data_IF_849362809144
#
_entry.id   IF_849362809144
#
_cell.length_a   1.000
_cell.length_b   1.000
_cell.length_c   1.000
_cell.angle_alpha   90.00
_cell.angle_beta   90.00
_cell.angle_gamma   90.00
#
_symmetry.space_group_name_H-M   'P 1'
#
loop_
_entity.id
_entity.type
_entity.pdbx_description
1 polymer ?
#
# COMPACT_ATOMS: atom_id res chain seq x y z
N UNK A 1 1.09 32.59 26.46
CA UNK A 1 0.18 31.28 26.71
C UNK A 1 -0.59 30.82 25.72
N UNK A 2 -1.06 31.49 25.05
CA UNK A 2 -2.11 31.38 23.91
C UNK A 2 -1.01 30.62 22.86
N UNK A 3 0.09 31.41 22.53
CA UNK A 3 1.19 31.00 21.16
C UNK A 3 1.91 29.45 21.84
N UNK A 4 2.14 29.01 23.40
CA UNK A 4 2.23 28.06 23.58
C UNK A 4 1.28 26.67 23.38
N UNK A 5 -0.09 27.14 23.46
CA UNK A 5 -1.24 26.28 23.64
C UNK A 5 -0.87 25.73 22.16
N UNK A 6 -1.30 26.84 20.97
CA UNK A 6 -1.44 26.72 19.55
C UNK A 6 -0.04 25.80 18.79
N UNK A 7 1.31 26.18 19.51
CA UNK A 7 2.29 25.47 19.14
C UNK A 7 2.10 23.74 19.75
N UNK A 8 1.72 23.63 20.68
CA UNK A 8 1.49 22.03 21.20
C UNK A 8 0.73 21.46 20.06
N UNK A 9 -0.44 22.24 19.53
CA UNK A 9 -1.62 21.64 18.64
C UNK A 9 -1.07 21.47 17.33
N UNK A 10 0.34 21.60 17.13
CA UNK A 10 1.05 21.61 15.86
C UNK A 10 1.37 20.82 15.67
N UNK A 11 2.46 20.69 16.95
CA UNK A 11 3.48 19.96 17.20
C UNK A 11 2.47 17.88 17.20
N UNK A 12 1.60 18.08 17.70
CA UNK A 12 0.63 16.64 17.71
C UNK A 12 0.54 16.48 16.80
N UNK A 13 -0.37 17.38 15.69
CA UNK A 13 -0.37 16.71 14.21
C UNK A 13 0.39 16.18 13.49
N UNK A 14 1.81 16.88 13.45
CA UNK A 14 2.75 16.70 13.37
C UNK A 14 2.94 15.23 13.24
N UNK A 15 3.53 14.79 14.30
CA UNK A 15 3.68 13.51 15.59
C UNK A 15 2.87 12.22 14.83
N UNK A 16 1.27 12.59 14.86
CA UNK A 16 0.30 11.82 14.04
C UNK A 16 1.05 11.51 12.67
N UNK A 17 0.65 12.89 11.95
CA UNK A 17 1.46 12.60 11.07
C UNK A 17 2.40 11.43 10.29
N UNK A 18 3.59 11.55 10.91
CA UNK A 18 4.62 10.98 10.99
C UNK A 18 4.14 9.43 11.45
N UNK A 19 3.25 9.41 12.16
CA UNK A 19 3.33 7.81 12.22
C UNK A 19 2.86 6.98 11.34
N UNK A 20 2.32 7.58 9.95
CA UNK A 20 1.53 6.93 9.02
C UNK A 20 2.75 7.05 8.09
N UNK A 21 2.25 5.63 7.16
CA UNK A 21 3.91 5.51 6.49
C UNK A 21 3.04 5.67 5.37
N UNK A 22 3.99 6.27 4.27
CA UNK A 22 3.47 6.43 2.86
C UNK A 22 3.65 5.24 2.15
N UNK A 23 2.81 4.90 0.77
CA UNK A 23 2.42 3.91 -0.02
C UNK A 23 4.00 3.13 -0.45
N UNK A 24 4.83 3.84 -0.69
CA UNK A 24 6.14 3.76 -1.18
C UNK A 24 7.12 2.91 -0.32
N UNK A 25 6.99 3.32 1.04
CA UNK A 25 7.63 2.74 2.47
C UNK A 25 6.76 1.71 2.70
N UNK A 26 5.62 1.39 2.65
CA UNK A 26 4.96 0.45 3.11
C UNK A 26 5.19 -0.66 1.85
N UNK A 27 5.15 -0.16 0.77
CA UNK A 27 5.29 -1.32 -0.54
C UNK A 27 6.76 -1.99 -0.27
N UNK A 28 7.64 -1.17 0.16
CA UNK A 28 8.76 -1.69 -0.01
C UNK A 28 9.36 -2.71 1.38
N UNK A 29 8.80 -2.31 2.58
CA UNK A 29 8.56 -3.15 3.59
C UNK A 29 8.07 -4.68 3.92
N UNK A 30 7.04 -4.67 3.21
CA UNK A 30 6.12 -5.34 3.06
C UNK A 30 5.47 -6.46 1.58
N UNK A 31 5.38 -5.31 0.80
CA UNK A 31 5.18 -5.96 -0.37
C UNK A 31 6.30 -6.82 -1.80
N UNK A 32 7.20 -5.51 -1.84
CA UNK A 32 8.44 -5.30 -2.08
C UNK A 32 9.20 -6.75 -2.52
N UNK A 33 9.24 -8.00 -1.22
CA UNK A 33 10.00 -9.45 -1.52
C UNK A 33 9.61 -10.33 -2.34
N UNK A 34 8.39 -9.86 -2.93
CA UNK A 34 7.65 -11.01 -3.36
C UNK A 34 7.27 -10.17 -4.77
N UNK A 35 6.48 -9.11 -4.89
CA UNK A 35 6.21 -7.96 -5.55
C UNK A 35 7.59 -7.05 -6.47
N UNK A 36 8.69 -7.47 -6.90
CA UNK A 36 9.42 -6.79 -7.43
C UNK A 36 9.33 -6.52 -8.57
N UNK A 37 9.44 -4.59 -8.69
CA UNK A 37 8.89 -3.77 -9.66
C UNK A 37 7.45 -4.27 -10.09
N UNK A 38 6.79 -4.47 -9.13
CA UNK A 38 5.39 -4.99 -9.80
C UNK A 38 5.50 -6.70 -10.43
N UNK A 39 6.07 -7.19 -9.93
CA UNK A 39 6.33 -8.56 -10.86
C UNK A 39 5.73 -9.30 -9.88
N UNK A 40 5.80 -10.71 -9.94
CA UNK A 40 5.31 -11.68 -8.51
C UNK A 40 6.41 -12.47 -9.00
N UNK A 41 7.80 -13.22 -8.32
CA UNK A 41 8.42 -13.97 -8.14
C UNK A 41 8.58 -15.15 -7.34
N UNK A 42 6.89 -15.37 -6.62
CA UNK A 42 6.44 -16.70 -6.24
C UNK A 42 5.89 -17.36 -7.14
N UNK A 43 5.11 -17.53 -8.07
CA UNK A 43 3.78 -17.53 -9.34
C UNK A 43 4.35 -17.88 -10.65
N UNK A 44 4.81 -18.42 -11.09
CA UNK A 44 4.89 -18.53 -12.30
C UNK A 44 3.58 -17.94 -12.90
N UNK A 45 4.18 -16.52 -13.48
CA UNK A 45 3.63 -16.05 -15.20
C UNK A 45 2.21 -15.71 -14.76
N UNK A 46 1.48 -14.74 -13.43
CA UNK A 46 -0.06 -14.70 -13.31
C UNK A 46 0.14 -13.93 -12.24
N UNK A 47 0.58 -13.11 -11.50
CA UNK A 47 0.14 -12.30 -10.40
C UNK A 47 0.81 -11.25 -10.52
N UNK A 48 1.43 -10.91 -11.05
CA UNK A 48 1.67 -9.68 -11.22
C UNK A 48 1.23 -8.44 -10.82
N UNK A 49 1.54 -6.99 -10.28
CA UNK A 49 0.84 -6.23 -10.20
C UNK A 49 0.69 -5.49 -11.35
N UNK A 50 1.39 -5.58 -12.58
CA UNK A 50 0.92 -4.66 -13.73
C UNK A 50 -0.31 -4.36 -14.07
N UNK A 51 -0.53 -3.62 -14.31
CA UNK A 51 -2.00 -2.83 -14.58
C UNK A 51 -3.01 -3.85 -15.23
N UNK A 52 -2.15 -4.34 -16.80
CA UNK A 52 -3.18 -5.37 -17.52
C UNK A 52 -3.33 -6.45 -16.70
N UNK A 53 -2.50 -7.37 -16.08
CA UNK A 53 -3.14 -8.29 -14.82
C UNK A 53 -3.88 -8.16 -13.96
N UNK A 54 -3.76 -6.33 -13.17
CA UNK A 54 -5.06 -6.09 -12.44
C UNK A 54 -6.20 -6.21 -13.02
N UNK A 55 -6.16 -5.72 -14.31
CA UNK A 55 -8.05 -5.60 -15.27
C UNK A 55 -7.79 -6.76 -15.61
N UNK A 56 -7.34 -7.76 -15.90
CA UNK A 56 -7.67 -8.98 -16.21
C UNK A 56 -8.40 -9.51 -15.13
N UNK A 57 -8.29 -9.59 -14.03
CA UNK A 57 -8.77 -10.15 -13.16
C UNK A 57 -10.12 -9.04 -12.07
N UNK A 58 -9.98 -8.37 -12.46
CA UNK A 58 -11.31 -7.21 -12.30
C UNK A 58 -10.88 -6.63 -10.60
N UNK A 59 -9.57 -6.45 -10.40
CA UNK A 59 -8.98 -5.89 -9.23
C UNK A 59 -8.25 -4.48 -9.26
N UNK A 60 -8.23 -3.86 -10.22
CA UNK A 60 -7.70 -2.39 -10.27
C UNK A 60 -8.43 -1.32 -9.74
N UNK A 61 -8.93 -1.71 -9.23
CA UNK A 61 -9.95 -0.75 -7.67
C UNK A 61 -8.99 -0.65 -6.31
N UNK A 62 -9.14 0.35 -5.66
CA UNK A 62 -8.52 0.56 -4.36
C UNK A 62 -9.16 -0.15 -3.95
N UNK A 63 -10.25 -0.45 -3.34
CA UNK A 63 -11.16 -1.15 -2.28
C UNK A 63 -10.37 -2.68 -2.28
N UNK A 64 -10.63 -3.24 -3.88
CA UNK A 64 -9.86 -4.33 -4.29
C UNK A 64 -8.53 -5.03 -3.67
N UNK A 65 -8.10 -4.17 -4.33
CA UNK A 65 -6.11 -4.01 -3.41
C UNK A 65 -6.29 -3.72 -2.80
N UNK A 66 -6.74 -2.76 -1.39
CA UNK A 66 -6.54 -2.87 -0.35
C UNK A 66 -6.92 -3.92 0.45
N UNK A 67 -8.47 -4.54 -0.02
CA UNK A 67 -8.70 -5.66 0.68
C UNK A 67 -7.74 -6.98 0.66
N UNK A 68 -7.25 -6.89 -0.53
CA UNK A 68 -6.46 -8.50 -0.91
C UNK A 68 -5.02 -7.93 -0.06
N UNK A 69 -4.49 -7.13 0.42
CA UNK A 69 -3.40 -6.49 1.06
C UNK A 69 -3.96 -6.99 2.64
N UNK A 70 -4.92 -6.95 2.86
CA UNK A 70 -5.62 -7.32 4.22
C UNK A 70 -5.39 -8.74 4.70
N UNK A 71 -6.16 -9.01 3.36
CA UNK A 71 -6.86 -11.00 3.32
C UNK A 71 -5.80 -11.84 3.08
N UNK A 72 -5.34 -11.58 1.94
CA UNK A 72 -4.73 -12.28 1.20
C UNK A 72 -5.72 -12.15 0.32
N UNK A 73 -4.85 -13.05 -0.89
CA UNK A 73 -5.79 -14.54 -1.84
C UNK A 73 -5.02 -15.26 -2.29
N UNK A 74 -5.79 -16.39 -2.54
CA UNK A 74 -4.82 -17.60 -2.95
C UNK A 74 -3.95 -17.95 -2.09
N UNK A 75 -2.70 -18.06 -2.87
CA UNK A 75 -1.36 -18.42 -1.79
C UNK A 75 -0.62 -17.24 -0.93
N UNK A 76 -1.45 -16.16 -1.37
CA UNK A 76 -0.57 -14.65 -0.80
C UNK A 76 -1.35 -14.58 0.51
N UNK A 77 -0.52 -14.63 1.94
CA UNK A 77 -0.96 -13.79 3.06
C UNK A 77 -1.20 -12.69 3.19
N UNK A 78 -2.72 -12.43 3.84
CA UNK A 78 -2.85 -11.32 3.94
C UNK A 78 -1.87 -10.59 5.43
N UNK A 79 -1.59 -9.37 5.02
CA UNK A 79 -0.66 -8.46 5.89
C UNK A 79 -0.97 -7.13 7.01
N UNK A 80 -2.85 -7.37 7.16
CA UNK A 80 -3.33 -6.68 7.78
C UNK A 80 -2.42 -6.44 9.23
N UNK A 81 -1.75 -7.39 9.96
CA UNK A 81 -0.98 -6.90 10.99
C UNK A 81 0.01 -6.62 11.00
N UNK A 82 0.38 -5.99 9.25
CA UNK A 82 1.63 -5.16 9.60
C UNK A 82 1.35 -4.01 9.19
N UNK A 83 -0.24 -3.25 8.49
CA UNK A 83 -0.53 -2.65 8.53
C UNK A 83 -1.03 -1.94 9.55
N UNK A 84 -0.76 -0.39 9.40
CA UNK A 84 -1.55 0.13 10.48
C UNK A 84 -3.47 0.73 10.10
N UNK A 85 -4.26 1.09 10.92
CA UNK A 85 -5.62 1.81 10.39
C UNK A 85 -5.04 2.65 9.04
N UNK A 86 -5.68 2.54 7.74
CA UNK A 86 -5.96 3.18 6.76
C UNK A 86 -4.72 2.67 5.88
N UNK A 87 -3.63 2.17 6.13
CA UNK A 87 -2.60 2.12 5.46
C UNK A 87 -3.00 1.01 4.23
N UNK A 88 -3.64 0.10 4.64
CA UNK A 88 -4.38 -0.24 3.19
C UNK A 88 -4.82 0.40 2.36
N UNK A 89 -5.67 1.28 2.31
CA UNK A 89 -5.79 2.11 1.14
C UNK A 89 -4.52 3.30 0.58
N UNK A 90 -3.64 3.31 1.34
CA UNK A 90 -2.92 4.31 0.83
C UNK A 90 -1.80 3.38 0.12
N UNK A 91 -1.81 2.33 0.46
CA UNK A 91 -1.01 1.11 -0.10
C UNK A 91 -1.40 1.00 -1.26
N UNK A 92 -2.74 0.68 -1.30
CA UNK A 92 -3.27 0.34 -2.61
C UNK A 92 -3.37 1.79 -3.83
N UNK A 93 -3.38 2.64 -2.98
CA UNK A 93 -3.47 3.63 -4.01
C UNK A 93 -1.99 3.94 -4.80
N UNK A 94 -1.20 3.73 -4.32
CA UNK A 94 0.38 3.86 -4.81
C UNK A 94 0.26 2.79 -5.41
N UNK A 95 -0.06 1.70 -5.32
CA UNK A 95 0.29 0.83 -6.08
C UNK A 95 -0.77 0.75 -7.68
N UNK A 96 -1.94 1.19 -7.52
CA UNK A 96 -2.57 1.45 -8.69
C UNK A 96 -1.50 2.69 -9.18
N UNK A 97 -1.35 3.73 -8.72
CA UNK A 97 -0.53 4.80 -9.55
C UNK A 97 0.68 4.13 -10.19
N UNK A 98 1.75 3.38 -9.68
CA UNK A 98 2.78 2.76 -9.93
C UNK A 98 1.90 1.63 -11.23
N UNK A 99 1.21 1.03 -10.96
CA UNK A 99 0.61 -0.02 -12.51
C UNK A 99 0.18 0.81 -13.43
N UNK A 100 -0.40 2.48 -13.35
CA UNK A 100 -0.85 3.24 -14.29
C UNK A 100 0.70 3.91 -15.14
N UNK A 101 1.53 3.65 -14.47
CA UNK A 101 3.00 4.35 -14.79
C UNK A 101 3.86 3.40 -15.56
N UNK A 102 3.48 2.40 -14.91
CA UNK A 102 4.22 1.20 -15.81
C UNK A 102 5.62 0.67 -14.83
N UNK A 103 4.94 0.90 -14.06
CA UNK A 103 6.56 0.55 -13.13
C UNK A 103 7.76 0.93 -12.52
N UNK A 104 7.93 2.46 -13.65
CA UNK A 104 9.30 2.81 -13.66
C UNK A 104 9.70 3.26 -12.53
#
# INVERSE_FOLDING_TARGET
>A
TLIIIFQTSLQNRYLMASDIRDGETIFRNVCAGCHVRGGSVVLKGSKSLKLSDLEKRAISDENSIAKIANEGIGFMKGYKHKLQEGEDKILAQWIIQNAKEGWN
#
